data_IF_442534560762
#
_entry.id   IF_442534560762
#
_cell.length_a   1.000
_cell.length_b   1.000
_cell.length_c   1.000
_cell.angle_alpha   90.00
_cell.angle_beta   90.00
_cell.angle_gamma   90.00
#
_symmetry.space_group_name_H-M   'P 1'
#
loop_
_entity.id
_entity.type
_entity.pdbx_description
1 polymer ?
#
# COMPACT_ATOMS: atom_id res chain seq x y z
N UNK A 1 -1.89 -10.77 -15.24
CA UNK A 1 -0.58 -9.78 -15.53
C UNK A 1 -0.34 -9.85 -13.78
N UNK A 2 0.59 -10.57 -13.55
CA UNK A 2 1.43 -10.55 -12.11
C UNK A 2 2.24 -9.55 -12.66
N UNK A 3 2.19 -8.69 -11.42
CA UNK A 3 3.19 -7.38 -10.88
C UNK A 3 4.50 -8.63 -10.45
N UNK A 4 5.75 -8.31 -11.33
CA UNK A 4 6.74 -8.74 -10.44
C UNK A 4 6.97 -8.27 -9.69
N UNK A 5 7.62 -8.40 -8.48
CA UNK A 5 8.12 -7.82 -7.03
C UNK A 5 9.38 -6.98 -7.65
N UNK A 6 10.17 -6.79 -8.70
CA UNK A 6 11.29 -5.90 -9.22
C UNK A 6 10.32 -4.86 -10.15
N UNK A 7 9.53 -4.46 -10.27
CA UNK A 7 9.04 -3.67 -11.18
C UNK A 7 8.54 -2.08 -9.98
N UNK A 8 9.15 -2.70 -8.47
CA UNK A 8 8.87 -1.43 -8.06
C UNK A 8 10.32 -0.50 -8.27
N UNK A 9 10.01 0.72 -8.27
CA UNK A 9 11.17 1.59 -8.68
C UNK A 9 12.00 1.81 -7.33
N UNK A 10 13.28 1.32 -7.35
CA UNK A 10 13.84 0.59 -5.98
C UNK A 10 14.34 2.11 -5.19
N UNK A 11 14.16 1.99 -3.69
CA UNK A 11 14.58 3.48 -2.99
C UNK A 11 14.93 2.59 -1.78
N UNK A 12 15.40 3.23 -1.00
CA UNK A 12 15.72 2.39 0.30
C UNK A 12 15.25 2.06 1.52
N UNK A 13 14.05 2.80 0.99
CA UNK A 13 12.84 2.22 1.83
C UNK A 13 12.50 0.81 1.63
N UNK A 14 12.16 0.24 0.75
CA UNK A 14 11.46 -0.83 -0.64
C UNK A 14 12.84 -2.18 -0.36
N UNK A 15 13.96 -1.23 -0.53
CA UNK A 15 14.95 -2.66 -0.67
C UNK A 15 15.32 -2.97 0.49
N UNK A 16 15.10 -2.27 1.87
CA UNK A 16 14.92 -2.79 3.71
C UNK A 16 14.08 -3.68 3.74
N UNK A 17 12.56 -3.31 3.33
CA UNK A 17 11.21 -4.13 3.52
C UNK A 17 11.75 -5.57 2.55
N UNK A 18 12.28 -4.91 1.86
CA UNK A 18 12.33 -6.40 1.01
C UNK A 18 13.15 -7.46 1.17
N UNK A 19 14.89 -7.00 2.06
CA UNK A 19 15.62 -7.61 2.48
C UNK A 19 15.23 -8.31 3.84
N UNK A 20 14.29 -7.05 4.69
CA UNK A 20 13.83 -8.03 6.00
C UNK A 20 12.70 -8.98 5.47
N UNK A 21 11.83 -8.98 4.69
CA UNK A 21 10.82 -9.36 4.26
C UNK A 21 11.08 -11.07 3.61
N UNK A 22 12.16 -11.11 2.52
CA UNK A 22 12.83 -12.00 2.21
C UNK A 22 13.52 -12.95 2.74
N UNK A 23 14.57 -12.22 4.10
CA UNK A 23 14.95 -12.46 5.29
C UNK A 23 13.99 -13.34 6.00
N UNK A 24 12.96 -13.37 6.35
CA UNK A 24 12.62 -14.23 7.43
C UNK A 24 11.66 -15.14 6.55
N UNK A 25 11.11 -15.29 5.62
CA UNK A 25 10.61 -16.44 4.88
C UNK A 25 11.51 -17.53 3.67
N UNK A 26 12.89 -17.06 3.45
CA UNK A 26 14.11 -18.10 2.91
C UNK A 26 14.82 -18.93 3.88
N UNK A 27 14.62 -20.07 4.10
CA UNK A 27 14.95 -20.79 4.28
C UNK A 27 15.62 -21.80 3.72
N UNK A 28 16.41 -20.71 2.60
CA UNK A 28 17.23 -21.49 1.47
C UNK A 28 19.15 -21.10 1.98
N UNK A 29 19.61 -22.19 2.51
CA UNK A 29 20.89 -21.89 2.99
C UNK A 29 21.79 -21.76 2.04
N UNK A 30 22.62 -20.54 1.57
CA UNK A 30 23.81 -20.56 1.56
C UNK A 30 24.38 -19.62 2.44
N UNK A 31 25.72 -20.19 2.83
CA UNK A 31 26.54 -20.45 4.11
C UNK A 31 27.84 -19.21 3.52
N UNK A 32 27.02 -17.89 3.53
CA UNK A 32 27.69 -16.51 3.96
C UNK A 32 28.14 -16.14 5.51
N UNK A 33 28.80 -16.24 6.06
CA UNK A 33 29.22 -16.17 7.34
C UNK A 33 29.26 -14.80 7.37
N UNK A 34 28.09 -14.03 7.10
CA UNK A 34 27.64 -12.50 7.51
C UNK A 34 27.65 -12.69 8.75
N UNK A 35 28.80 -12.12 10.17
CA UNK A 35 29.00 -12.14 11.40
C UNK A 35 28.05 -11.65 11.96
N UNK A 36 26.64 -12.58 12.48
CA UNK A 36 25.62 -11.79 12.61
C UNK A 36 25.89 -11.05 13.88
N UNK A 37 25.45 -9.50 14.06
CA UNK A 37 25.95 -8.70 14.96
C UNK A 37 25.50 -9.21 16.07
N UNK A 38 25.86 -8.84 18.06
CA UNK A 38 25.87 -9.62 18.70
C UNK A 38 23.94 -8.99 18.81
N UNK A 39 23.21 -9.68 19.41
CA UNK A 39 21.65 -9.58 19.81
C UNK A 39 21.66 -8.41 20.81
N UNK A 40 21.55 -7.45 21.02
CA UNK A 40 21.32 -6.07 21.72
C UNK A 40 20.02 -6.37 22.18
N UNK A 41 19.80 -6.29 23.79
CA UNK A 41 18.78 -6.05 24.05
C UNK A 41 18.06 -5.41 23.82
N UNK A 42 18.70 -3.58 23.55
CA UNK A 42 18.10 -2.33 23.23
C UNK A 42 18.90 -1.94 21.80
N UNK A 43 18.13 -1.30 20.90
CA UNK A 43 18.74 -0.30 19.81
C UNK A 43 19.64 0.72 20.55
N UNK A 44 20.61 0.66 19.85
CA UNK A 44 21.96 1.67 20.54
C UNK A 44 21.26 3.02 19.87
N UNK A 45 21.85 4.40 20.83
CA UNK A 45 22.29 5.16 20.53
C UNK A 45 22.12 6.08 19.21
N UNK A 46 23.19 5.33 18.40
CA UNK A 46 23.66 6.38 17.34
C UNK A 46 23.02 5.50 16.11
N UNK A 47 22.28 4.45 16.36
CA UNK A 47 21.33 4.08 15.07
C UNK A 47 19.66 4.37 15.26
N UNK A 48 19.26 5.31 16.25
CA UNK A 48 17.76 5.82 16.69
C UNK A 48 17.70 6.95 15.45
N UNK A 49 17.04 6.80 14.95
CA UNK A 49 16.74 7.89 14.00
C UNK A 49 15.61 8.46 14.46
N UNK A 50 15.80 9.77 14.57
CA UNK A 50 13.96 10.63 14.94
C UNK A 50 14.15 11.69 14.16
N UNK A 51 12.16 12.00 13.87
CA UNK A 51 12.19 12.44 13.11
C UNK A 51 11.93 14.26 13.53
N UNK A 52 12.33 15.25 12.83
CA UNK A 52 12.73 16.39 13.66
C UNK A 52 11.58 17.28 12.88
N UNK A 53 10.98 18.47 13.23
CA UNK A 53 9.81 19.15 12.45
C UNK A 53 10.64 20.26 11.96
N UNK A 54 11.42 19.93 10.68
CA UNK A 54 12.02 20.49 9.61
C UNK A 54 11.58 20.83 8.56
N UNK A 55 11.99 21.55 7.45
CA UNK A 55 12.04 21.54 6.12
C UNK A 55 12.23 20.27 5.40
N UNK A 56 11.46 20.09 4.47
CA UNK A 56 11.48 18.56 3.49
C UNK A 56 13.11 18.48 3.34
N UNK A 57 13.82 17.60 3.00
CA UNK A 57 14.37 17.88 2.65
C UNK A 57 15.13 17.42 0.62
N UNK A 58 13.94 17.01 0.72
CA UNK A 58 14.03 16.79 -1.14
C UNK A 58 12.20 17.64 -1.50
N UNK A 59 12.19 18.69 -1.55
CA UNK A 59 10.95 19.51 -1.82
C UNK A 59 10.57 19.28 -3.49
N UNK A 60 11.64 18.81 -3.99
CA UNK A 60 11.30 18.75 -5.85
C UNK A 60 10.57 17.44 -5.49
N UNK A 61 10.88 16.35 -4.99
CA UNK A 61 10.37 14.90 -4.88
C UNK A 61 8.72 14.85 -4.50
N UNK A 62 8.84 15.77 -3.40
CA UNK A 62 7.36 15.96 -2.65
C UNK A 62 6.37 16.66 -3.84
N UNK A 63 5.95 16.27 -4.97
CA UNK A 63 5.19 17.50 -6.22
C UNK A 63 3.95 16.22 -6.24
N UNK A 64 2.94 16.75 -5.79
CA UNK A 64 1.88 15.75 -6.56
C UNK A 64 1.50 16.13 -7.78
N UNK A 65 1.41 15.02 -8.46
CA UNK A 65 0.53 15.09 -10.02
C UNK A 65 -0.66 15.04 -9.90
N UNK A 66 -1.13 15.44 -10.99
CA UNK A 66 -2.72 15.98 -11.07
C UNK A 66 -3.51 14.21 -11.29
N UNK A 67 -4.38 14.17 -11.07
CA UNK A 67 -4.86 12.65 -10.92
C UNK A 67 -5.85 12.75 -12.32
N UNK A 68 -6.01 11.91 -13.70
CA UNK A 68 -6.68 12.26 -14.89
C UNK A 68 -7.73 12.07 -14.58
N UNK A 69 -9.49 12.76 -15.17
CA UNK A 69 -10.33 12.54 -14.73
C UNK A 69 -11.09 10.92 -15.26
N UNK A 70 -12.05 10.89 -14.70
CA UNK A 70 -12.29 9.34 -14.21
C UNK A 70 -13.29 9.80 -15.76
N UNK A 71 -13.16 8.42 -16.69
CA UNK A 71 -13.79 8.43 -17.85
C UNK A 71 -15.27 7.89 -17.50
N UNK A 72 -16.39 8.65 -17.77
CA UNK A 72 -17.57 8.21 -17.62
C UNK A 72 -18.47 7.12 -18.16
N UNK A 73 -18.84 6.61 -17.57
CA UNK A 73 -20.00 5.20 -17.67
C UNK A 73 -21.16 6.04 -18.23
N UNK A 74 -21.40 4.70 -19.20
CA UNK A 74 -22.84 5.19 -20.42
C UNK A 74 -23.29 4.21 -19.34
N UNK A 75 -24.69 4.33 -18.54
CA UNK A 75 -25.66 4.06 -17.60
C UNK A 75 -26.31 2.85 -18.88
N UNK A 76 -26.95 1.37 -18.76
CA UNK A 76 -27.82 1.45 -19.35
C UNK A 76 -29.17 1.50 -18.89
N UNK A 77 -29.97 1.83 -19.65
CA UNK A 77 -31.46 2.27 -19.08
C UNK A 77 -32.43 1.21 -19.16
N UNK A 78 -32.34 -0.20 -19.57
CA UNK A 78 -33.08 -1.19 -18.99
C UNK A 78 -31.61 -2.31 -18.69
N UNK A 79 -31.18 -2.35 -17.08
CA UNK A 79 -29.97 -3.39 -17.25
C UNK A 79 -30.60 -4.84 -17.06
N UNK A 80 -29.20 -5.51 -17.13
CA UNK A 80 -29.76 -7.10 -17.50
C UNK A 80 -29.76 -7.33 -16.04
N UNK A 81 -30.25 -8.45 -16.01
CA UNK A 81 -30.42 -8.71 -14.02
C UNK A 81 -29.04 -9.47 -14.01
N UNK A 82 -28.59 -9.18 -12.54
CA UNK A 82 -26.94 -9.24 -11.95
C UNK A 82 -26.29 -10.59 -11.95
N UNK A 83 -27.48 -11.36 -12.19
CA UNK A 83 -26.82 -12.96 -12.01
C UNK A 83 -26.08 -13.21 -13.56
N UNK A 84 -26.61 -12.67 -14.70
CA UNK A 84 -25.89 -12.67 -16.27
C UNK A 84 -24.62 -11.66 -15.93
N UNK A 85 -24.24 -10.76 -15.12
CA UNK A 85 -23.32 -10.18 -15.51
C UNK A 85 -22.22 -10.68 -15.50
N UNK A 86 -20.88 -10.42 -16.30
CA UNK A 86 -19.71 -10.38 -16.75
C UNK A 86 -18.80 -10.13 -15.33
N UNK A 87 -18.97 -10.97 -14.53
CA UNK A 87 -17.88 -10.86 -13.03
C UNK A 87 -16.32 -11.14 -13.38
N UNK A 88 -15.85 -9.86 -13.77
CA UNK A 88 -14.10 -9.72 -14.18
C UNK A 88 -13.83 -9.53 -12.65
N UNK A 89 -12.58 -9.95 -12.35
CA UNK A 89 -11.22 -9.50 -11.61
C UNK A 89 -12.14 -9.66 -10.21
N UNK A 90 -12.06 -8.77 -9.05
CA UNK A 90 -12.02 -8.33 -7.79
C UNK A 90 -13.79 -8.73 -7.24
N UNK A 91 -14.59 -8.27 -8.37
CA UNK A 91 -15.85 -8.87 -8.04
C UNK A 91 -16.80 -9.95 -8.13
N UNK A 92 -16.91 -10.86 -7.43
CA UNK A 92 -17.65 -12.13 -7.58
C UNK A 92 -18.94 -11.92 -6.90
N UNK A 93 -19.48 -12.98 -7.47
CA UNK A 93 -21.32 -12.81 -7.36
C UNK A 93 -21.63 -12.98 -5.76
N UNK A 94 -20.81 -13.86 -5.28
CA UNK A 94 -21.12 -13.94 -3.68
C UNK A 94 -20.79 -12.30 -2.94
N UNK A 95 -19.74 -11.77 -3.80
CA UNK A 95 -19.88 -10.50 -2.83
C UNK A 95 -20.51 -9.38 -3.38
N UNK A 96 -20.88 -9.38 -4.18
CA UNK A 96 -21.78 -8.44 -4.87
C UNK A 96 -23.76 -8.70 -4.11
N UNK A 97 -23.63 -10.06 -3.65
CA UNK A 97 -25.01 -10.46 -2.96
C UNK A 97 -24.72 -10.02 -1.84
N UNK A 98 -23.53 -10.34 -1.07
CA UNK A 98 -23.34 -9.90 0.29
C UNK A 98 -23.27 -8.73 0.40
N UNK A 99 -23.13 -7.64 -0.48
CA UNK A 99 -22.88 -6.03 -0.52
C UNK A 99 -24.55 -5.74 -0.53
N UNK A 100 -25.48 -6.54 -1.99
CA UNK A 100 -26.76 -6.20 -1.82
C UNK A 100 -27.77 -6.59 -0.89
N UNK A 101 -27.30 -7.74 0.41
CA UNK A 101 -27.96 -8.05 1.41
C UNK A 101 -27.74 -7.09 2.18
N UNK A 102 -27.21 -6.26 2.59
CA UNK A 102 -26.83 -5.33 3.50
C UNK A 102 -28.04 -3.76 3.32
N UNK A 103 -28.65 -3.79 2.12
CA UNK A 103 -29.37 -2.65 1.76
C UNK A 103 -30.91 -3.59 2.30
N UNK A 104 -31.57 -2.34 3.18
CA UNK A 104 -32.82 -2.57 3.39
C UNK A 104 -33.80 -2.99 2.38
N UNK A 105 -34.49 -3.58 2.85
CA UNK A 105 -35.90 -4.35 1.59
C UNK A 105 -36.60 -2.92 1.40
N UNK A 106 -36.98 -2.71 0.20
CA UNK A 106 -37.69 -1.84 -0.12
C UNK A 106 -36.77 0.07 -0.54
N UNK A 107 -35.83 -0.37 -0.33
CA UNK A 107 -35.08 0.93 -0.55
C UNK A 107 -34.54 1.08 -2.49
N UNK A 108 -34.72 -0.60 -2.72
CA UNK A 108 -34.26 -0.03 -3.97
C UNK A 108 -35.26 -1.22 -5.11
N UNK A 109 -35.38 -0.62 -5.79
CA UNK A 109 -36.22 -1.32 -7.13
C UNK A 109 -35.53 -2.86 -7.46
N UNK A 110 -36.16 -3.68 -8.29
CA UNK A 110 -35.01 -4.82 -8.96
C UNK A 110 -34.33 -4.00 -9.97
N UNK A 111 -34.69 -3.02 -10.76
CA UNK A 111 -34.17 -2.35 -12.28
C UNK A 111 -32.93 -1.49 -11.31
N UNK A 112 -33.03 -0.73 -10.16
CA UNK A 112 -32.38 -0.03 -9.56
C UNK A 112 -31.11 -1.06 -9.05
N UNK A 113 -31.42 -2.44 -8.32
CA UNK A 113 -30.27 -2.91 -7.58
C UNK A 113 -29.53 -3.72 -9.01
N UNK A 114 -30.13 -3.73 -10.14
CA UNK A 114 -29.29 -4.37 -11.47
C UNK A 114 -28.58 -3.53 -12.02
N UNK A 115 -29.16 -2.26 -11.71
CA UNK A 115 -28.17 -1.28 -11.99
C UNK A 115 -27.13 -0.93 -11.26
N UNK A 116 -26.95 -0.94 -9.84
CA UNK A 116 -26.40 -0.92 -9.18
C UNK A 116 -24.91 -1.94 -9.27
N UNK A 117 -25.46 -3.05 -9.19
CA UNK A 117 -24.67 -4.57 -9.77
C UNK A 117 -23.83 -4.06 -10.80
N UNK A 118 -24.41 -3.58 -11.90
CA UNK A 118 -24.05 -3.30 -13.54
C UNK A 118 -23.08 -2.23 -12.83
N UNK A 119 -23.12 -1.08 -12.24
CA UNK A 119 -21.66 -0.39 -12.08
C UNK A 119 -20.86 -0.60 -11.24
N UNK A 120 -20.96 -1.69 -9.58
CA UNK A 120 -20.27 -2.35 -9.29
C UNK A 120 -19.15 -3.20 -9.61
N UNK A 121 -19.60 -3.90 -10.85
CA UNK A 121 -19.02 -4.88 -11.82
C UNK A 121 -17.95 -3.97 -12.28
N UNK A 122 -18.53 -2.93 -13.44
CA UNK A 122 -17.87 -1.57 -14.41
C UNK A 122 -16.72 -0.77 -13.68
N UNK A 123 -17.35 -0.81 -12.28
CA UNK A 123 -15.89 -0.11 -11.44
C UNK A 123 -15.42 -1.15 -10.37
N UNK A 124 -14.99 -2.46 -10.65
CA UNK A 124 -14.66 -3.53 -9.88
C UNK A 124 -13.66 -2.93 -9.11
N UNK A 125 -12.65 -2.72 -9.40
CA UNK A 125 -11.21 -1.76 -8.34
C UNK A 125 -11.68 -0.51 -7.92
N UNK A 126 -12.59 -0.26 -7.60
CA UNK A 126 -12.47 1.11 -7.08
C UNK A 126 -12.96 0.62 -5.55
N UNK A 127 -14.03 -0.57 -5.38
CA UNK A 127 -14.53 -1.31 -4.03
C UNK A 127 -13.22 -2.03 -3.61
N UNK A 128 -13.39 -1.86 -2.29
CA UNK A 128 -12.46 -3.03 -1.12
C UNK A 128 -12.86 -3.98 -1.02
N UNK A 129 -13.21 -5.32 -1.39
CA UNK A 129 -13.81 -6.54 -0.57
C UNK A 129 -13.17 -7.18 0.79
N UNK A 130 -11.91 -6.83 0.43
CA UNK A 130 -10.93 -7.37 1.98
C UNK A 130 -10.17 -6.37 2.36
N UNK A 131 -9.82 -6.36 3.54
CA UNK A 131 -8.30 -5.37 4.14
C UNK A 131 -7.06 -5.28 3.17
N UNK A 132 -6.63 -6.73 2.29
CA UNK A 132 -5.58 -6.21 1.28
C UNK A 132 -5.88 -5.61 0.03
N UNK A 133 -7.07 -5.00 -0.26
CA UNK A 133 -7.45 -4.84 -1.41
C UNK A 133 -7.50 -3.07 -1.09
N UNK A 134 -7.80 -2.47 0.43
CA UNK A 134 -8.15 -1.29 0.91
C UNK A 134 -7.12 -0.50 -0.06
N UNK A 135 -7.53 0.72 -0.64
CA UNK A 135 -6.94 1.80 -1.55
C UNK A 135 -5.87 2.08 -0.78
N UNK A 136 -4.79 2.14 -1.71
CA UNK A 136 -3.60 2.68 -1.06
C UNK A 136 -3.47 4.02 -2.61
N UNK A 137 -2.90 4.76 -1.92
CA UNK A 137 -2.16 5.83 -2.90
C UNK A 137 -1.44 5.28 -3.84
N UNK A 138 -1.36 5.97 -5.17
CA UNK A 138 -0.68 5.57 -6.32
C UNK A 138 0.63 6.44 -6.33
N UNK A 139 1.64 5.93 -6.39
CA UNK A 139 3.07 6.18 -6.21
C UNK A 139 3.06 6.93 -7.41
N UNK A 140 2.26 6.73 -8.43
CA UNK A 140 2.55 7.84 -10.04
C UNK A 140 2.18 8.90 -9.33
N UNK A 141 0.70 9.29 -8.75
CA UNK A 141 0.41 10.56 -8.50
C UNK A 141 0.65 10.86 -6.77
N UNK A 142 0.79 10.28 -5.76
CA UNK A 142 1.68 10.74 -4.77
C UNK A 142 2.62 9.78 -4.57
N UNK A 143 3.91 10.92 -4.51
CA UNK A 143 5.80 9.98 -4.37
C UNK A 143 5.46 9.65 -2.55
N UNK A 144 6.31 8.97 -2.57
CA UNK A 144 6.78 8.93 -0.76
C UNK A 144 6.99 9.51 -0.31
N UNK A 145 6.35 10.01 1.01
CA UNK A 145 7.06 11.18 1.65
C UNK A 145 8.43 10.74 2.20
N UNK A 146 8.94 11.95 2.14
CA UNK A 146 10.39 11.76 3.31
C UNK A 146 10.35 11.98 4.62
N UNK A 147 10.70 11.67 5.29
CA UNK A 147 10.44 11.84 7.02
C UNK A 147 11.97 12.96 7.16
N UNK A 148 12.02 14.11 7.55
CA UNK A 148 13.25 14.97 7.63
C UNK A 148 13.89 14.47 8.78
N UNK A 149 14.89 13.94 9.27
CA UNK A 149 15.99 13.79 10.21
C UNK A 149 17.50 14.20 10.20
N UNK A 150 17.63 14.60 11.50
CA UNK A 150 18.60 14.62 11.39
C UNK A 150 19.60 13.90 12.08
N UNK A 151 21.46 14.27 10.90
CA UNK A 151 22.17 12.69 11.72
C UNK A 151 22.10 13.18 13.17
N UNK A 152 22.29 11.86 13.84
CA UNK A 152 22.76 11.67 15.00
C UNK A 152 24.11 11.82 15.13
N UNK A 153 24.94 12.90 15.93
CA UNK A 153 26.63 12.76 16.14
C UNK A 153 26.69 12.54 17.72
N UNK A 154 27.15 11.36 17.64
CA UNK A 154 27.18 9.94 19.04
C UNK A 154 28.25 11.61 19.61
N UNK A 155 28.10 11.60 20.95
CA UNK A 155 28.52 12.36 21.98
C UNK A 155 29.90 11.55 22.71
N UNK A 156 31.38 12.30 22.07
CA UNK A 156 32.16 11.31 22.00
C UNK A 156 33.07 11.81 23.17
N UNK A 157 33.16 11.98 24.41
CA UNK A 157 34.31 11.85 25.23
C UNK A 157 35.03 12.02 25.15
N UNK A 158 36.53 12.47 24.83
CA UNK A 158 38.27 11.51 25.21
C UNK A 158 37.97 11.12 26.44
N UNK A 159 38.81 9.92 26.72
CA UNK A 159 38.66 9.13 28.02
C UNK A 159 39.83 9.94 28.71
N UNK A 160 39.27 9.62 29.97
CA UNK A 160 39.44 10.82 30.87
C UNK A 160 40.66 9.74 31.64
N UNK A 161 42.19 10.53 31.27
CA UNK A 161 43.06 9.45 31.90
C UNK A 161 43.37 9.79 33.77
N UNK A 162 42.83 8.38 34.19
CA UNK A 162 43.01 7.97 35.59
C UNK A 162 44.27 7.52 35.98
N UNK A 163 44.82 8.60 37.35
CA UNK A 163 45.92 8.25 37.78
C UNK A 163 46.14 6.91 37.98
#
# INVERSE_FOLDING_TARGET
MGISPTDLLSSPWTDRIATDYYARFSNTGTTTTKKKAPKRKYKPVDRKVRPVPTYFPNPAAQQFKEIPDAVPIRLPTHPVDYHELDFSGRVTLERLESMLKKIEPGVLSEAETNLIAYIVVQRGNAFAWTYAEKGYFSRKYYPDYEIPTIEHIPWQSKPINIP
#
